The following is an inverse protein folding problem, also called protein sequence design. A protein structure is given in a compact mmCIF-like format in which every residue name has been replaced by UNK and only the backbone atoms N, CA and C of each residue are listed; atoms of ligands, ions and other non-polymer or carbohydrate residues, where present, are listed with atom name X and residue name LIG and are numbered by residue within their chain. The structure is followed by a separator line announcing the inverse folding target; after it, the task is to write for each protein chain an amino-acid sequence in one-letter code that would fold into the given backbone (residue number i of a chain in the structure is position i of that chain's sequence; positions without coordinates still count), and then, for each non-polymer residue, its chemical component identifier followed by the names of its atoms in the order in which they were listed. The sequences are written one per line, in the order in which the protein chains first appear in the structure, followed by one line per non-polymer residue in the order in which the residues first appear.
data_IF_718980117556
#
_entry.id   IF_718980117556
#
_cell.length_a   1.000
_cell.length_b   1.000
_cell.length_c   1.000
_cell.angle_alpha   90.00
_cell.angle_beta   90.00
_cell.angle_gamma   90.00
#
_symmetry.space_group_name_H-M   'P 1'
#
loop_
_entity.id
_entity.type
_entity.pdbx_description
1 polymer ?
#
# COMPACT_ATOMS: atom_id res chain seq x y z
N UNK A 1 20.93 0.00 -5.34
CA UNK A 1 19.78 0.09 -5.23
C UNK A 1 19.14 -1.16 -5.96
N UNK A 2 17.71 -1.45 -4.12
CA UNK A 2 17.09 -2.41 -4.58
C UNK A 2 17.58 -3.37 -3.79
N UNK A 3 18.50 -3.53 -2.75
CA UNK A 3 18.98 -4.61 -1.49
C UNK A 3 19.11 -4.06 -0.31
N UNK A 4 17.74 -4.18 -0.05
CA UNK A 4 17.19 -3.93 1.21
C UNK A 4 18.43 -5.21 2.54
N UNK A 5 17.75 -5.22 3.67
CA UNK A 5 18.85 -5.97 4.74
C UNK A 5 18.49 -7.33 4.65
N UNK A 6 17.22 -7.71 4.78
CA UNK A 6 16.86 -9.36 4.57
C UNK A 6 17.17 -9.74 3.35
N UNK A 7 17.45 -9.13 1.88
CA UNK A 7 17.93 -9.66 1.00
C UNK A 7 18.89 -9.64 0.40
N UNK A 8 19.89 -8.29 1.40
CA UNK A 8 21.72 -8.64 1.34
C UNK A 8 22.06 -9.96 2.69
N UNK A 9 21.22 -10.64 3.34
CA UNK A 9 21.60 -11.79 4.08
C UNK A 9 20.70 -12.46 3.57
N UNK A 10 20.64 -13.18 2.37
CA UNK A 10 20.23 -14.16 1.73
C UNK A 10 21.27 -13.66 0.58
N UNK A 11 21.84 -12.67 0.17
CA UNK A 11 23.06 -12.64 -0.54
C UNK A 11 24.21 -13.42 -0.32
N UNK A 12 24.25 -12.64 1.03
CA UNK A 12 25.64 -13.20 1.76
C UNK A 12 26.05 -14.82 2.13
N UNK A 13 24.24 -15.53 2.47
CA UNK A 13 24.83 -16.64 2.20
C UNK A 13 25.24 -17.58 1.10
N UNK A 14 25.34 -16.85 -0.16
CA UNK A 14 25.92 -17.41 -1.27
C UNK A 14 27.24 -16.76 -1.77
N UNK A 15 27.93 -16.31 -0.60
CA UNK A 15 28.95 -15.81 -0.61
C UNK A 15 29.23 -14.36 -1.46
N UNK A 16 28.14 -13.40 -1.79
CA UNK A 16 27.99 -11.94 -2.80
C UNK A 16 28.15 -11.43 -1.81
N UNK A 17 29.55 -10.59 -1.63
CA UNK A 17 29.53 -9.63 -0.86
C UNK A 17 29.89 -8.26 -1.70
N UNK A 18 29.94 -8.13 -2.89
CA UNK A 18 29.91 -6.74 -4.01
C UNK A 18 29.72 -7.29 -5.24
N UNK A 19 29.44 -6.54 -6.06
CA UNK A 19 28.66 -6.88 -7.32
C UNK A 19 29.23 -7.84 -8.16
N UNK A 20 30.72 -7.57 -8.76
CA UNK A 20 31.49 -8.24 -8.96
C UNK A 20 31.32 -9.91 -8.67
N UNK A 21 30.92 -10.18 -7.56
CA UNK A 21 30.58 -11.62 -7.38
C UNK A 21 29.10 -11.77 -8.10
N UNK A 22 28.21 -11.43 -7.96
CA UNK A 22 26.79 -11.24 -8.50
C UNK A 22 27.24 -12.12 -10.42
N UNK A 23 28.14 -11.20 -10.93
CA UNK A 23 28.46 -11.27 -12.44
C UNK A 23 28.91 -12.97 -12.17
N UNK A 24 29.72 -13.36 -11.13
CA UNK A 24 30.30 -14.47 -11.68
C UNK A 24 29.24 -16.12 -11.61
N UNK A 25 28.15 -15.39 -11.23
CA UNK A 25 26.24 -16.20 -11.27
C UNK A 25 25.71 -16.04 -12.46
N UNK A 26 25.16 -17.52 -12.77
CA UNK A 26 24.25 -17.06 -14.03
C UNK A 26 23.16 -16.47 -13.60
N UNK A 27 22.67 -15.70 -14.38
CA UNK A 27 21.38 -14.77 -14.82
C UNK A 27 20.23 -15.65 -14.47
N UNK A 28 20.02 -16.79 -15.05
CA UNK A 28 18.87 -18.06 -14.90
C UNK A 28 18.74 -18.38 -13.27
N UNK A 29 20.22 -18.66 -13.04
CA UNK A 29 20.14 -19.16 -10.87
C UNK A 29 20.01 -17.86 -10.45
N UNK A 30 20.06 -16.65 -10.50
CA UNK A 30 19.68 -15.84 -9.97
C UNK A 30 17.69 -15.35 -10.13
N UNK A 31 17.48 -15.59 -11.43
CA UNK A 31 16.58 -15.87 -11.68
C UNK A 31 15.04 -16.93 -10.68
N UNK A 32 15.79 -18.13 -10.97
CA UNK A 32 15.04 -18.75 -9.88
C UNK A 32 15.01 -18.90 -8.81
N UNK A 33 16.24 -18.33 -8.22
CA UNK A 33 16.11 -18.25 -6.86
C UNK A 33 15.59 -17.10 -6.22
N UNK A 34 15.63 -15.95 -6.75
CA UNK A 34 14.71 -14.77 -6.08
C UNK A 34 14.41 -13.65 -7.07
N UNK A 35 13.82 -14.00 -8.66
CA UNK A 35 12.66 -13.70 -9.21
C UNK A 35 13.25 -12.61 -9.90
N UNK A 36 12.61 -11.81 -10.41
CA UNK A 36 12.33 -10.46 -10.38
C UNK A 36 13.96 -9.69 -10.23
N UNK A 37 13.94 -10.20 -8.72
CA UNK A 37 14.60 -9.34 -7.83
C UNK A 37 16.50 -9.57 -8.56
N UNK A 38 16.20 -11.00 -8.56
CA UNK A 38 17.34 -11.70 -8.88
C UNK A 38 18.00 -11.46 -10.26
N UNK A 39 16.95 -11.06 -11.59
CA UNK A 39 16.94 -10.03 -12.75
C UNK A 39 17.78 -9.05 -12.59
N UNK A 40 16.97 -8.01 -12.19
CA UNK A 40 17.67 -7.17 -11.71
C UNK A 40 18.45 -6.53 -10.73
N UNK A 41 19.08 -7.63 -10.31
CA UNK A 41 19.97 -7.45 -9.59
C UNK A 41 22.01 -8.17 -10.70
N UNK A 42 21.59 -8.63 -11.36
CA UNK A 42 22.59 -9.24 -11.97
C UNK A 42 22.60 -7.97 -13.05
N UNK A 43 21.36 -7.19 -13.92
CA UNK A 43 21.19 -6.26 -14.47
C UNK A 43 22.32 -5.33 -14.31
N UNK A 44 21.86 -4.44 -12.88
CA UNK A 44 22.66 -3.75 -12.25
C UNK A 44 23.68 -3.85 -11.75
N UNK A 45 24.26 -5.07 -11.69
CA UNK A 45 26.05 -5.87 -11.62
C UNK A 45 26.48 -5.66 -12.57
N UNK A 46 25.48 -5.55 -14.09
CA UNK A 46 26.15 -5.28 -15.29
C UNK A 46 26.03 -4.21 -15.77
N UNK A 47 25.70 -3.38 -15.14
CA UNK A 47 25.53 -1.53 -15.14
C UNK A 47 24.44 -1.74 -16.45
N UNK A 48 23.81 -1.95 -16.59
CA UNK A 48 22.64 -2.54 -17.95
C UNK A 48 21.29 -1.81 -16.94
N UNK A 49 20.74 -0.67 -16.97
CA UNK A 49 19.17 -0.14 -16.54
C UNK A 49 18.27 0.52 -17.91
N UNK A 50 17.52 -0.12 -18.60
CA UNK A 50 16.97 0.01 -19.52
C UNK A 50 15.55 0.74 -19.47
N UNK A 51 15.37 1.13 -18.02
CA UNK A 51 14.18 1.98 -17.38
C UNK A 51 14.06 3.21 -17.84
N UNK A 52 13.09 3.47 -18.26
CA UNK A 52 13.12 4.97 -18.71
C UNK A 52 12.50 6.01 -17.46
N UNK A 53 12.65 7.62 -17.72
CA UNK A 53 12.56 8.20 -16.22
C UNK A 53 11.09 8.05 -17.01
N UNK A 54 10.07 7.67 -15.76
CA UNK A 54 8.97 8.01 -16.05
C UNK A 54 8.50 9.35 -14.86
N UNK A 55 8.36 10.56 -15.18
CA UNK A 55 7.59 11.36 -14.45
C UNK A 55 6.18 11.66 -13.66
N UNK A 56 5.67 10.73 -14.19
CA UNK A 56 4.35 10.79 -14.42
C UNK A 56 3.64 9.33 -13.81
N UNK A 57 2.99 8.79 -12.74
CA UNK A 57 2.73 7.73 -12.55
C UNK A 57 1.46 7.64 -12.14
N UNK A 58 0.42 7.04 -12.77
CA UNK A 58 -0.91 7.03 -12.71
C UNK A 58 -1.20 6.63 -11.11
N UNK A 59 -1.75 7.54 -10.13
CA UNK A 59 -2.07 7.26 -8.56
C UNK A 59 -3.01 6.25 -8.23
N UNK A 60 -2.89 5.47 -7.33
CA UNK A 60 -3.37 3.95 -7.56
C UNK A 60 -3.66 4.08 -5.84
N UNK A 61 -3.49 4.85 -4.78
CA UNK A 61 -4.05 5.35 -3.66
C UNK A 61 -3.67 6.75 -3.47
N UNK A 62 -4.28 6.95 -1.99
CA UNK A 62 -3.98 8.32 -1.32
C UNK A 62 -4.49 7.69 -0.02
N UNK A 63 -2.98 8.24 0.61
CA UNK A 63 -3.04 7.97 1.77
C UNK A 63 -2.01 8.84 3.05
N UNK A 64 -2.73 8.77 4.06
CA UNK A 64 -1.86 9.17 5.39
C UNK A 64 -1.93 8.71 6.66
N UNK A 65 -0.54 8.73 7.36
CA UNK A 65 -0.51 8.41 8.46
C UNK A 65 0.10 9.28 9.51
N UNK A 66 0.31 8.92 10.55
CA UNK A 66 1.25 9.29 11.66
C UNK A 66 1.40 8.78 12.65
N UNK A 67 2.75 8.57 13.23
CA UNK A 67 3.48 7.83 14.42
C UNK A 67 3.08 9.10 15.17
N UNK A 68 2.33 8.71 16.18
CA UNK A 68 2.00 9.23 17.56
C UNK A 68 3.51 9.86 18.51
N UNK A 69 2.75 10.60 18.85
CA UNK A 69 4.29 10.84 20.32
C UNK A 69 4.34 10.10 21.38
N UNK A 70 2.85 9.50 21.69
CA UNK A 70 2.90 8.63 22.74
C UNK A 70 2.01 7.60 22.52
N UNK A 71 2.31 6.57 22.74
CA UNK A 71 1.37 5.14 22.52
C UNK A 71 0.16 5.33 23.05
N UNK A 72 -0.93 4.93 22.38
CA UNK A 72 -2.20 5.39 22.90
C UNK A 72 -3.33 4.75 22.97
N UNK A 73 -3.91 4.13 23.75
CA UNK A 73 -5.36 3.12 23.93
C UNK A 73 -6.52 3.78 23.92
N UNK A 74 -6.64 4.82 23.83
CA UNK A 74 -8.04 5.74 23.75
C UNK A 74 -8.10 5.88 21.95
N UNK A 75 -9.19 4.73 21.68
CA UNK A 75 -10.16 5.26 20.71
C UNK A 75 -10.68 6.77 20.35
N UNK A 76 -10.96 7.79 21.06
CA UNK A 76 -11.29 8.93 21.30
C UNK A 76 -10.16 9.66 20.30
N UNK A 77 -8.64 9.47 20.92
CA UNK A 77 -7.32 9.92 20.14
C UNK A 77 -6.98 9.43 19.04
N UNK A 78 -7.25 7.85 18.92
CA UNK A 78 -7.60 7.94 17.60
C UNK A 78 -8.22 8.13 16.31
N UNK A 79 -9.54 8.51 16.64
CA UNK A 79 -10.80 8.62 15.51
C UNK A 79 -10.33 10.56 15.75
N UNK A 80 -9.73 11.14 16.49
CA UNK A 80 -9.22 12.49 16.18
C UNK A 80 -8.23 12.67 14.90
N UNK A 81 -6.91 11.50 14.81
CA UNK A 81 -6.64 11.29 14.00
C UNK A 81 -6.96 10.94 12.52
N UNK A 82 -7.72 10.02 12.87
CA UNK A 82 -8.74 9.66 11.47
C UNK A 82 -9.28 10.69 10.46
N UNK A 83 -9.86 11.68 12.18
CA UNK A 83 -10.52 12.73 11.33
C UNK A 83 -9.35 13.48 10.16
N UNK A 84 -8.27 13.76 10.98
CA UNK A 84 -7.07 14.88 10.36
C UNK A 84 -6.74 14.34 8.94
N UNK A 85 -6.78 12.95 8.88
CA UNK A 85 -6.50 12.13 8.14
C UNK A 85 -7.39 12.23 6.93
N UNK A 86 -8.61 12.24 7.06
CA UNK A 86 -9.74 12.31 5.96
C UNK A 86 -9.98 12.88 5.26
N UNK A 87 -10.04 14.51 6.18
CA UNK A 87 -9.61 15.69 5.39
C UNK A 87 -8.68 16.31 4.76
N UNK A 88 -7.43 15.52 4.78
CA UNK A 88 -5.93 15.50 4.43
C UNK A 88 -5.97 14.71 2.84
N UNK A 89 -7.37 13.43 2.81
CA UNK A 89 -7.01 12.57 2.02
C UNK A 89 -8.44 13.21 0.81
N UNK A 90 -9.83 13.41 1.77
CA UNK A 90 -10.67 14.31 0.94
C UNK A 90 -9.71 15.52 0.42
N UNK A 91 -9.14 16.15 0.52
CA UNK A 91 -9.16 17.66 -0.11
C UNK A 91 -7.90 16.80 -1.09
N UNK A 92 -7.15 16.11 -0.60
CA UNK A 92 -6.00 15.86 -2.06
C UNK A 92 -6.98 15.24 -3.17
N UNK A 93 -7.84 14.00 -3.16
CA UNK A 93 -8.42 13.70 -4.36
C UNK A 93 -9.29 14.31 -4.70
N UNK A 94 -10.39 15.39 -3.73
CA UNK A 94 -11.14 16.45 -5.24
C UNK A 94 -10.25 17.51 -5.59
N UNK A 95 -9.28 17.88 -5.08
CA UNK A 95 -7.46 18.38 -6.04
C UNK A 95 -7.46 17.92 -7.68
N UNK A 96 -7.16 16.77 -6.96
CA UNK A 96 -6.77 15.60 -8.16
C UNK A 96 -8.37 15.44 -8.98
N UNK A 97 -8.98 15.15 -8.69
CA UNK A 97 -10.78 15.10 -9.51
C UNK A 97 -10.41 13.09 -9.21
N UNK A 98 -10.26 12.42 -7.97
CA UNK A 98 -9.96 11.09 -8.11
C UNK A 98 -10.92 10.84 -7.04
N UNK A 99 -11.85 10.10 -6.96
CA UNK A 99 -12.79 9.29 -6.02
C UNK A 99 -11.93 7.87 -6.20
N UNK A 100 -12.64 7.31 -4.87
CA UNK A 100 -12.16 5.75 -4.81
C UNK A 100 -12.92 5.62 -3.68
N UNK A 101 -13.01 3.48 -3.67
CA UNK A 101 -14.11 2.95 -3.29
C UNK A 101 -13.61 1.85 -1.98
N UNK A 102 -12.58 1.55 -1.95
CA UNK A 102 -11.87 1.07 -0.85
C UNK A 102 -10.91 1.68 0.05
N UNK A 103 -11.77 1.80 1.29
CA UNK A 103 -11.30 2.47 2.59
C UNK A 103 -10.22 1.83 2.95
N UNK A 104 -9.26 1.85 3.96
CA UNK A 104 -8.20 1.12 4.50
C UNK A 104 -7.54 1.67 5.75
N UNK A 105 -7.72 1.30 7.21
CA UNK A 105 -7.23 1.49 8.54
C UNK A 105 -5.82 0.50 8.39
N UNK A 106 -4.68 1.42 8.89
CA UNK A 106 -3.67 1.06 9.31
C UNK A 106 -3.63 1.39 10.85
N UNK A 107 -3.14 0.19 11.44
CA UNK A 107 -2.83 0.64 13.14
C UNK A 107 -1.55 -0.38 13.48
N UNK A 108 -0.84 0.37 13.80
CA UNK A 108 0.81 -0.19 14.14
C UNK A 108 1.00 -0.09 15.76
N UNK A 109 0.97 -0.89 16.21
CA UNK A 109 1.40 -1.61 17.81
C UNK A 109 2.88 -0.67 18.32
N UNK A 110 3.06 -0.50 19.36
CA UNK A 110 4.25 -0.50 20.23
C UNK A 110 4.91 -1.39 20.45
N UNK A 111 4.73 -3.00 20.42
CA UNK A 111 6.07 -3.78 19.73
C UNK A 111 6.14 -3.67 18.20
N UNK A 112 5.31 -2.86 17.26
CA UNK A 112 5.46 -2.66 15.74
C UNK A 112 4.81 -3.96 15.12
N UNK A 113 4.15 -4.26 15.47
CA UNK A 113 3.11 -5.20 15.13
C UNK A 113 2.12 -4.50 13.73
N UNK A 114 2.06 -4.50 12.90
CA UNK A 114 1.13 -3.75 12.37
C UNK A 114 -0.47 -4.69 12.24
N UNK A 115 -1.18 -3.46 11.74
CA UNK A 115 -2.58 -4.63 11.50
C UNK A 115 -3.31 -3.48 10.15
N UNK A 116 -3.77 -3.81 9.34
CA UNK A 116 -4.41 -3.42 8.04
C UNK A 116 -6.15 -3.88 8.19
N UNK A 117 -7.13 -3.40 8.22
CA UNK A 117 -8.28 -3.60 7.62
C UNK A 117 -9.14 -2.71 6.40
N UNK A 118 -9.50 -2.97 6.03
CA UNK A 118 -10.16 -2.28 4.35
C UNK A 118 -12.08 -2.70 4.50
N UNK A 119 -12.20 -1.85 4.06
CA UNK A 119 -14.58 -1.94 3.38
C UNK A 119 -13.92 -1.37 1.87
N UNK A 120 -14.75 -2.02 1.18
CA UNK A 120 -14.99 -1.14 -0.45
C UNK A 120 -16.70 -0.93 -0.58
N UNK A 121 -16.60 0.29 -0.55
CA UNK A 121 -17.95 1.34 -0.60
C UNK A 121 -18.33 0.38 -2.20
N UNK A 122 -19.94 0.71 -2.12
CA UNK A 122 -20.55 0.35 -3.24
C UNK A 122 -20.28 1.51 -4.45
N UNK A 123 -19.89 2.77 -3.92
CA UNK A 123 -20.19 3.95 -4.97
C UNK A 123 -18.21 4.64 -4.31
N UNK A 124 -18.24 5.26 -5.39
CA UNK A 124 -16.63 5.52 -5.30
C UNK A 124 -16.87 7.17 -4.14
N UNK A 125 -16.26 8.12 -3.45
CA UNK A 125 -16.08 8.86 -3.19
C UNK A 125 -14.72 9.94 -2.62
N UNK A 126 -14.74 10.84 -2.84
CA UNK A 126 -13.77 12.07 -2.10
C UNK A 126 -14.12 12.74 -0.95
N UNK A 127 -15.39 12.34 -0.13
CA UNK A 127 -16.26 13.53 0.52
C UNK A 127 -15.07 12.39 1.84
N UNK A 128 -14.81 13.60 2.51
CA UNK A 128 -14.44 13.68 4.21
C UNK A 128 -15.13 12.94 4.82
N UNK A 129 -16.51 13.39 5.08
CA UNK A 129 -16.91 12.19 6.24
C UNK A 129 -17.55 11.06 5.45
N UNK A 130 -17.68 10.61 4.68
CA UNK A 130 -17.92 9.17 4.02
C UNK A 130 -16.48 8.53 4.12
N UNK A 131 -15.11 9.16 4.20
CA UNK A 131 -14.22 8.44 4.31
C UNK A 131 -13.74 8.31 6.46
N UNK A 132 -13.87 9.32 6.53
CA UNK A 132 -13.72 9.65 8.10
C UNK A 132 -14.65 7.91 8.88
N UNK A 133 -16.10 8.38 8.68
CA UNK A 133 -17.31 7.64 9.44
C UNK A 133 -16.52 5.73 9.30
N UNK A 134 -16.22 5.54 7.66
CA UNK A 134 -15.98 4.02 7.07
C UNK A 134 -14.71 3.64 8.12
N UNK A 135 -13.90 4.77 8.37
CA UNK A 135 -12.45 4.30 9.03
C UNK A 135 -12.76 4.28 10.29
N UNK A 136 -13.78 5.33 10.83
CA UNK A 136 -14.11 4.76 12.48
C UNK A 136 -14.74 3.27 12.71
N UNK A 137 -15.41 3.03 11.60
CA UNK A 137 -15.85 2.11 11.84
C UNK A 137 -15.04 0.32 11.59
N UNK A 138 -13.91 0.92 10.76
CA UNK A 138 -12.71 -0.28 10.84
C UNK A 138 -12.18 0.01 12.12
N UNK A 139 -11.97 1.30 12.85
CA UNK A 139 -11.48 1.09 13.73
C UNK A 139 -11.90 0.60 14.91
N UNK A 140 -13.16 0.63 15.31
CA UNK A 140 -13.76 0.13 16.07
C UNK A 140 -14.21 -1.79 16.23
N UNK A 141 -13.74 -1.78 14.99
CA UNK A 141 -13.85 -3.69 14.89
C UNK A 141 -12.26 -4.28 15.13
N UNK A 142 -11.42 -3.25 15.53
CA UNK A 142 -10.28 -3.33 16.00
C UNK A 142 -9.97 -3.80 17.54
N UNK A 143 -9.38 -5.05 17.80
CA UNK A 143 -9.02 -5.49 18.88
C UNK A 143 -7.71 -4.59 19.26
N UNK A 144 -8.05 -3.51 20.07
CA UNK A 144 -6.54 -2.80 20.51
C UNK A 144 -6.05 -3.70 21.65
N UNK A 145 -5.60 -5.07 21.64
CA UNK A 145 -5.05 -5.27 22.81
C UNK A 145 -3.64 -5.12 23.20
N UNK A 146 -3.34 -4.17 22.33
CA UNK A 146 -1.86 -3.16 22.61
C UNK A 146 -1.80 -1.19 22.17
N UNK A 147 -1.28 -0.78 23.31
CA UNK A 147 -1.21 0.79 22.84
C UNK A 147 -0.78 0.41 21.32
N UNK A 148 -1.37 2.12 20.92
CA UNK A 148 -1.38 2.24 19.14
C UNK A 148 0.30 3.18 19.12
N UNK A 149 0.64 2.66 18.19
CA UNK A 149 2.03 3.88 17.78
C UNK A 149 1.81 4.57 16.68
N UNK A 150 1.65 4.28 15.34
CA UNK A 150 0.82 4.80 14.52
C UNK A 150 -0.55 4.40 14.02
N UNK A 151 -0.88 5.51 13.43
CA UNK A 151 -2.52 5.25 12.76
C UNK A 151 -2.53 5.92 11.30
N UNK A 152 -3.27 5.29 10.39
CA UNK A 152 -3.29 5.85 8.84
C UNK A 152 -4.77 5.14 8.25
N UNK A 153 -5.16 6.31 7.25
CA UNK A 153 -5.89 6.00 6.73
C UNK A 153 -5.38 6.12 4.92
N UNK A 154 -5.87 5.33 4.61
CA UNK A 154 -5.51 5.12 2.70
C UNK A 154 -7.10 5.03 1.93
N UNK A 155 -7.15 5.47 0.98
CA UNK A 155 -8.21 5.01 -0.24
C UNK A 155 -7.86 4.66 -1.58
N UNK A 156 -8.58 4.14 -2.12
CA UNK A 156 -7.78 3.15 -3.29
C UNK A 156 -8.75 3.09 -4.36
N UNK A 157 -9.09 2.24 -5.63
CA UNK A 157 -9.52 1.72 -6.16
C UNK A 157 -9.93 2.93 -6.78
N UNK A 158 -9.51 3.68 -7.10
CA UNK A 158 -9.63 5.31 -8.21
C UNK A 158 -10.54 4.61 -9.75
N UNK A 159 -11.49 5.60 -9.91
CA UNK A 159 -12.03 5.21 -11.25
C UNK A 159 -13.45 6.23 -11.59
N UNK A 160 -14.29 6.17 -12.20
CA UNK A 160 -15.22 6.10 -12.16
C UNK A 160 -16.52 5.26 -11.92
N UNK A 161 -17.79 5.19 -11.38
CA UNK A 161 -18.51 4.44 -11.08
C UNK A 161 -19.49 3.14 -12.54
N UNK A 162 -19.53 4.54 -13.46
CA UNK A 162 -19.89 3.83 -14.71
C UNK A 162 -19.18 2.52 -15.70
N UNK A 163 -17.71 2.08 -15.04
CA UNK A 163 -16.93 1.38 -14.97
C UNK A 163 -17.35 -0.46 -14.96
N UNK A 164 -18.11 -0.82 -13.98
CA UNK A 164 -18.42 -2.02 -12.96
C UNK A 164 -19.77 -2.55 -14.00
N UNK A 165 -20.28 -2.43 -14.55
CA UNK A 165 -21.59 -3.35 -15.22
C UNK A 165 -21.04 -4.81 -15.90
N UNK A 166 -20.21 -5.25 -14.82
CA UNK A 166 -20.08 -7.03 -15.00
C UNK A 166 -21.85 -7.12 -15.66
N UNK A 167 -21.70 -7.46 -17.13
CA UNK A 167 -22.75 -7.86 -17.99
C UNK A 167 -22.92 -9.79 -17.58
N UNK A 168 -23.96 -9.63 -16.84
CA UNK A 168 -24.30 -11.11 -16.13
C UNK A 168 -24.30 -11.70 -17.53
N UNK A 169 -23.65 -12.58 -17.55
CA UNK A 169 -23.92 -13.94 -18.85
C UNK A 169 -25.21 -14.57 -18.91
N UNK A 170 -26.42 -14.05 -18.07
CA UNK A 170 -27.67 -14.49 -18.22
C UNK A 170 -28.60 -13.73 -18.76
N UNK A 171 -28.04 -12.65 -19.05
CA UNK A 171 -28.68 -11.76 -19.91
C UNK A 171 -28.83 -12.13 -21.32
N UNK A 172 -28.25 -13.54 -21.85
CA UNK A 172 -28.42 -13.73 -23.79
C UNK A 172 -29.04 -15.27 -23.71
N UNK A 173 -29.53 -15.54 -22.61
CA UNK A 173 -30.13 -16.62 -22.33
C UNK A 173 -31.62 -16.62 -23.40
N UNK A 174 -32.67 -15.28 -23.42
CA UNK A 174 -33.85 -14.74 -23.95
C UNK A 174 -33.66 -14.43 -25.13
N UNK A 175 -33.47 -15.11 -26.00
CA UNK A 175 -33.62 -14.90 -27.81
C UNK A 175 -33.62 -16.08 -28.52
#
# INVERSE_FOLDING_TARGET
PGVGKKFLEELKKLGIKKCADVLQLDKIFLEKKFGKAGIMLFERASGIDTREVEPYTVKKSESAETTLSENVYDKKILKKWLLIHAERIGTRLRKDNLKGRTITVKVKFADFKQITRQLTLEKRTNATDTIFENACILLDELPLAKAVRLIGIGVSCFGDDKENKQLSLLTFADK
#
